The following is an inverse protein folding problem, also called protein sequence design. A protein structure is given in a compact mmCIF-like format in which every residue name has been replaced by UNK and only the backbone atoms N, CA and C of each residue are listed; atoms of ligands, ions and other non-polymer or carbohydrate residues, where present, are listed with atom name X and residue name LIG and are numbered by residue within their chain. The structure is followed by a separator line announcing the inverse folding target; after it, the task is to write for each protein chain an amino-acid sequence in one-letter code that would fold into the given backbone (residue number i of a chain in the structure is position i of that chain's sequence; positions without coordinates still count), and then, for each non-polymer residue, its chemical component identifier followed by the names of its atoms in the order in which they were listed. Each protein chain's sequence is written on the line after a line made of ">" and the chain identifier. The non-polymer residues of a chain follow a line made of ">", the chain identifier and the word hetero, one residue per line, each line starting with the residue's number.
data_IF_085331187137
#
_entry.id   IF_085331187137
#
_cell.length_a   1.000
_cell.length_b   1.000
_cell.length_c   1.000
_cell.angle_alpha   90.00
_cell.angle_beta   90.00
_cell.angle_gamma   90.00
#
_symmetry.space_group_name_H-M   'P 1'
#
loop_
_entity.id
_entity.type
_entity.pdbx_description
1 polymer ?
#
# COMPACT_ATOMS: atom_id res chain seq x y z
N UNK A 1 -24.34 1.39 9.75
CA UNK A 1 -24.43 0.76 10.80
C UNK A 1 -22.62 0.98 11.42
N UNK A 2 -22.17 2.02 11.96
CA UNK A 2 -20.92 1.92 12.38
C UNK A 2 -20.39 0.32 12.87
N UNK A 3 -19.64 -0.35 12.55
CA UNK A 3 -19.27 -2.13 13.40
C UNK A 3 -18.47 -1.28 14.14
N UNK A 4 -18.34 -1.58 15.81
CA UNK A 4 -17.61 -1.35 16.64
C UNK A 4 -15.88 -1.64 16.06
N UNK A 5 -15.49 -1.29 16.57
CA UNK A 5 -13.94 -0.67 16.48
C UNK A 5 -13.29 -1.84 17.25
N UNK A 6 -13.35 -3.47 17.07
CA UNK A 6 -12.88 -4.75 18.01
C UNK A 6 -11.24 -4.76 17.27
N UNK A 7 -10.46 -5.41 18.72
CA UNK A 7 -9.12 -5.97 18.37
C UNK A 7 -8.93 -6.30 17.25
N UNK A 8 -9.79 -7.74 16.75
CA UNK A 8 -9.98 -8.07 15.25
C UNK A 8 -10.23 -7.40 14.42
N UNK A 9 -10.64 -6.35 14.44
CA UNK A 9 -10.89 -5.45 13.32
C UNK A 9 -9.26 -4.99 12.75
N UNK A 10 -8.67 -4.57 14.18
CA UNK A 10 -7.42 -4.01 14.17
C UNK A 10 -6.22 -4.51 13.78
N UNK A 11 -6.37 -6.18 14.02
CA UNK A 11 -5.33 -7.21 13.50
C UNK A 11 -5.51 -7.35 11.96
N UNK A 12 -7.18 -7.40 11.63
CA UNK A 12 -6.90 -7.88 10.14
C UNK A 12 -6.89 -6.63 8.99
N UNK A 13 -6.65 -5.27 9.35
CA UNK A 13 -6.50 -4.20 8.64
C UNK A 13 -4.48 -4.04 8.83
N UNK A 14 -4.35 -4.48 10.00
CA UNK A 14 -2.91 -4.84 9.98
C UNK A 14 -1.68 -5.93 9.30
N UNK A 15 -2.90 -6.66 8.69
CA UNK A 15 -2.44 -7.81 7.84
C UNK A 15 -2.65 -7.33 6.51
N UNK A 16 -3.83 -6.44 6.32
CA UNK A 16 -3.69 -5.72 4.87
C UNK A 16 -2.59 -4.86 4.83
N UNK A 17 -2.30 -4.14 5.62
CA UNK A 17 -1.24 -3.13 5.56
C UNK A 17 -0.18 -3.64 5.38
N UNK A 18 0.43 -4.42 5.55
CA UNK A 18 1.74 -5.48 5.86
C UNK A 18 2.02 -6.14 4.53
N UNK A 19 1.06 -6.43 4.10
CA UNK A 19 0.83 -6.85 2.31
C UNK A 19 0.49 -5.84 2.09
N UNK A 20 0.00 -4.86 2.00
CA UNK A 20 0.25 -3.47 1.20
C UNK A 20 1.88 -3.03 1.26
N UNK A 21 2.58 -2.67 2.33
CA UNK A 21 3.64 -2.11 2.41
C UNK A 21 4.98 -3.13 2.11
N UNK A 22 4.43 -4.25 1.70
CA UNK A 22 5.74 -5.85 1.08
C UNK A 22 5.22 -5.19 -0.42
N UNK A 23 4.00 -5.25 -1.17
CA UNK A 23 3.48 -5.15 -2.50
C UNK A 23 4.27 -3.89 -2.98
N UNK A 24 3.75 -2.90 -2.31
CA UNK A 24 4.37 -1.41 -3.09
C UNK A 24 5.37 -1.25 -3.75
N UNK A 25 6.97 -1.58 -2.21
CA UNK A 25 7.89 -1.36 -3.13
C UNK A 25 8.65 -2.51 -4.17
N UNK A 26 7.40 -3.43 -4.03
CA UNK A 26 8.14 -4.89 -5.17
C UNK A 26 7.28 -4.39 -6.51
N UNK A 27 6.39 -3.63 -6.73
CA UNK A 27 5.93 -2.82 -7.47
C UNK A 27 6.64 -1.57 -8.59
N UNK A 28 7.19 -0.62 -7.89
CA UNK A 28 8.25 0.34 -7.61
C UNK A 28 9.15 -0.52 -8.14
N UNK A 29 9.72 -1.69 -7.61
CA UNK A 29 11.30 -2.49 -8.48
C UNK A 29 10.88 -2.55 -9.72
N UNK A 30 9.79 -3.33 -10.07
CA UNK A 30 9.18 -3.89 -11.14
C UNK A 30 9.15 -2.42 -12.29
N UNK A 31 8.77 -1.54 -12.15
CA UNK A 31 8.17 -0.14 -12.62
C UNK A 31 10.03 0.37 -13.37
N UNK A 32 10.99 0.44 -12.16
CA UNK A 32 12.19 0.68 -12.18
C UNK A 32 13.02 0.15 -13.21
N UNK A 33 12.66 -1.99 -12.85
CA UNK A 33 13.62 -2.61 -13.33
C UNK A 33 12.66 -2.59 -15.30
N UNK A 34 11.42 -2.06 -15.58
CA UNK A 34 11.21 -2.02 -16.73
C UNK A 34 11.66 -0.63 -17.50
N UNK A 35 11.82 0.47 -16.69
CA UNK A 35 12.20 1.67 -17.21
C UNK A 35 13.94 1.32 -18.22
N UNK A 36 14.48 0.52 -17.17
CA UNK A 36 15.70 0.02 -17.64
C UNK A 36 15.78 -0.37 -18.93
N UNK A 37 14.65 -1.58 -19.06
CA UNK A 37 14.79 -2.70 -20.47
C UNK A 37 14.02 -2.44 -21.44
N UNK A 38 12.93 -1.43 -21.36
CA UNK A 38 12.23 -1.07 -22.06
C UNK A 38 12.38 0.58 -22.44
N UNK A 39 13.42 0.54 -23.83
CA UNK A 39 14.00 1.80 -23.85
C UNK A 39 13.03 2.29 -25.38
N UNK A 40 12.38 2.06 -25.62
CA UNK A 40 11.54 2.25 -27.24
C UNK A 40 10.40 2.31 -26.81
N UNK A 41 9.42 3.22 -27.68
CA UNK A 41 7.79 3.24 -27.76
C UNK A 41 7.37 2.01 -28.07
N UNK A 42 6.38 1.41 -27.65
CA UNK A 42 5.29 1.76 -26.94
C UNK A 42 5.65 0.94 -25.73
N UNK A 43 6.46 -0.07 -25.43
CA UNK A 43 6.66 -0.27 -24.07
C UNK A 43 6.93 0.42 -23.01
N UNK A 44 7.64 1.62 -23.31
CA UNK A 44 8.20 2.60 -22.54
C UNK A 44 7.26 2.69 -21.46
N UNK A 45 5.79 3.22 -22.19
CA UNK A 45 4.37 3.34 -21.24
C UNK A 45 4.27 2.74 -20.52
N UNK A 46 4.35 1.22 -20.15
CA UNK A 46 4.22 0.21 -19.34
C UNK A 46 4.94 0.74 -18.07
N UNK A 47 6.18 0.94 -18.60
CA UNK A 47 7.14 1.25 -17.27
C UNK A 47 6.68 2.91 -16.43
N UNK A 48 6.15 3.28 -17.08
CA UNK A 48 5.88 4.44 -16.67
C UNK A 48 4.50 4.21 -15.84
N UNK A 49 3.97 3.50 -16.38
CA UNK A 49 2.39 3.32 -16.03
C UNK A 49 2.91 2.11 -14.54
N UNK A 50 3.57 1.35 -14.50
CA UNK A 50 4.03 0.81 -13.18
C UNK A 50 4.75 1.97 -12.47
N UNK A 51 5.04 2.75 -12.77
CA UNK A 51 6.12 3.70 -11.48
C UNK A 51 4.69 4.88 -10.94
N UNK A 52 3.80 5.01 -11.91
CA UNK A 52 2.93 5.76 -11.48
C UNK A 52 1.74 5.04 -10.45
N UNK A 53 1.49 3.74 -10.50
CA UNK A 53 0.85 2.96 -9.67
C UNK A 53 1.58 2.07 -8.44
N UNK A 54 3.10 2.14 -8.62
CA UNK A 54 3.49 1.94 -7.47
C UNK A 54 3.74 3.10 -6.78
N UNK A 55 3.72 4.53 -7.26
CA UNK A 55 4.14 5.40 -6.16
C UNK A 55 2.66 5.83 -5.76
N UNK A 56 1.76 5.65 -6.20
CA UNK A 56 0.10 5.51 -5.87
C UNK A 56 0.12 4.73 -4.56
N UNK A 57 0.76 3.71 -4.62
CA UNK A 57 0.58 2.44 -3.86
C UNK A 57 1.43 2.86 -2.63
N UNK A 58 2.47 3.22 -2.43
CA UNK A 58 3.20 3.63 -1.61
C UNK A 58 2.37 4.77 -0.39
N UNK A 59 1.47 6.10 -1.03
CA UNK A 59 1.13 7.22 -0.84
C UNK A 59 0.18 6.35 0.05
N UNK A 60 -0.70 5.66 -0.86
CA UNK A 60 -1.68 4.70 0.10
C UNK A 60 -1.33 4.15 0.74
N UNK A 61 0.03 3.39 1.05
CA UNK A 61 0.14 2.76 2.33
C UNK A 61 0.67 3.49 3.66
N UNK A 62 1.04 4.70 3.39
CA UNK A 62 0.98 5.26 4.37
C UNK A 62 0.12 5.96 5.27
N UNK A 63 -1.05 6.35 4.20
CA UNK A 63 -1.86 6.55 4.58
C UNK A 63 -3.16 5.69 5.04
N UNK A 64 -2.85 4.40 4.90
CA UNK A 64 -3.79 3.41 5.57
C UNK A 64 -2.64 3.06 6.57
N UNK A 65 -1.62 2.49 6.76
CA UNK A 65 -0.73 2.58 7.62
C UNK A 65 -1.52 3.58 9.49
N UNK A 66 -1.53 4.97 9.02
CA UNK A 66 -1.85 5.87 10.00
C UNK A 66 -3.27 5.46 10.26
N UNK A 67 -4.15 5.06 9.37
CA UNK A 67 -5.73 4.46 9.82
C UNK A 67 -5.52 3.20 10.86
N UNK A 68 -4.41 2.52 10.02
CA UNK A 68 -4.46 1.13 11.05
C UNK A 68 -4.07 0.97 12.58
N UNK A 69 -2.80 2.02 12.42
CA UNK A 69 -2.36 2.60 14.29
C UNK A 69 -3.42 3.30 14.63
N UNK A 70 -3.92 3.50 14.01
CA UNK A 70 -5.07 4.66 14.87
C UNK A 70 -6.29 3.46 15.09
N UNK A 71 -7.04 2.59 14.43
CA UNK A 71 -7.62 1.69 14.69
C UNK A 71 -7.25 0.84 16.01
N UNK A 72 -5.79 0.56 16.13
CA UNK A 72 -5.57 -0.42 16.53
C UNK A 72 -5.55 0.63 18.70
N UNK A 73 -5.05 1.25 18.27
CA UNK A 73 -5.01 2.26 19.43
C UNK A 73 -6.34 2.73 19.92
N UNK A 74 -6.85 3.22 19.02
CA UNK A 74 -8.52 3.29 20.15
C UNK A 74 -8.94 1.94 20.27
N UNK A 75 -8.89 0.85 19.91
CA UNK A 75 -9.82 -0.14 20.59
C UNK A 75 -8.28 -0.88 21.47
N UNK A 76 -7.52 -0.61 21.70
CA UNK A 76 -7.14 -0.90 22.78
C UNK A 76 -7.05 -0.46 24.28
N UNK A 77 -7.46 1.65 24.04
CA UNK A 77 -7.68 2.54 25.02
C UNK A 77 -8.51 3.15 25.05
N UNK A 78 -9.62 3.21 23.76
CA UNK A 78 -11.14 3.32 24.28
C UNK A 78 -11.82 2.15 24.24
N UNK A 79 -11.31 1.58 25.41
CA UNK A 79 -12.67 0.63 26.09
C UNK A 79 -13.93 1.42 26.46
#
# INVERSE_FOLDING_TARGET
>A
MNKPVTFESGIKKLLVFLGLLIVSPIVLSLGFKALRVFKEAPKIFIAYGLLVVGGFLLVFAVYYGFKTFKTILDSLFNQ
#
